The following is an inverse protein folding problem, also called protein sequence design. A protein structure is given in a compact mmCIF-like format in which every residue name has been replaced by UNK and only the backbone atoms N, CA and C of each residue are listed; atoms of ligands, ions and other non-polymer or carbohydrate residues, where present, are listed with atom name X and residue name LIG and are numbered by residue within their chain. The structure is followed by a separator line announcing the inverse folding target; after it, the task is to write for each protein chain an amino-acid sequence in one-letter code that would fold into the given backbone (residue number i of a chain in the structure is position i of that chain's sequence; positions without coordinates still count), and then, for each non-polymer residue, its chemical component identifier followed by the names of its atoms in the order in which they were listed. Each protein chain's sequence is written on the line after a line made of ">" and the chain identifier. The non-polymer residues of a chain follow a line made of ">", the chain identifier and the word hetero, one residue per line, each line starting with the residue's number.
data_IF_268003141757
#
_entry.id   IF_268003141757
#
_cell.length_a   1.000
_cell.length_b   1.000
_cell.length_c   1.000
_cell.angle_alpha   90.00
_cell.angle_beta   90.00
_cell.angle_gamma   90.00
#
_symmetry.space_group_name_H-M   'P 1'
#
loop_
_entity.id
_entity.type
_entity.pdbx_description
1 polymer ?
#
# COMPACT_ATOMS: atom_id res chain seq x y z
N UNK A 1 11.15 -1.26 -17.36
CA UNK A 1 11.17 -1.71 -16.00
C UNK A 1 13.13 -1.47 -15.72
N UNK A 2 14.07 -1.85 -16.54
CA UNK A 2 15.30 -1.78 -16.47
C UNK A 2 15.81 -0.18 -16.36
N UNK A 3 15.22 0.70 -17.18
CA UNK A 3 15.31 2.28 -17.50
C UNK A 3 14.46 3.05 -16.10
N UNK A 4 13.88 2.43 -15.39
CA UNK A 4 12.93 3.29 -14.14
C UNK A 4 13.86 3.00 -12.84
N UNK A 5 15.14 1.89 -12.77
CA UNK A 5 15.85 1.62 -11.69
C UNK A 5 17.26 2.44 -11.50
N UNK A 6 17.25 3.12 -10.53
CA UNK A 6 18.57 4.63 -10.40
C UNK A 6 19.59 3.34 -10.01
N UNK A 7 19.30 2.12 -9.81
CA UNK A 7 21.00 1.08 -9.64
C UNK A 7 20.93 0.16 -11.21
N UNK A 8 22.03 0.12 -11.35
CA UNK A 8 22.21 -0.50 -12.86
C UNK A 8 21.86 -2.16 -12.86
N UNK A 9 21.07 -2.43 -13.55
CA UNK A 9 20.44 -3.67 -13.77
C UNK A 9 21.26 -4.48 -14.58
N UNK A 10 21.63 -5.89 -14.10
CA UNK A 10 22.43 -6.94 -15.65
C UNK A 10 21.04 -7.72 -15.81
N UNK A 11 21.10 -7.83 -17.27
CA UNK A 11 20.14 -9.03 -17.89
C UNK A 11 21.17 -10.05 -17.87
N UNK A 12 20.16 -11.08 -17.33
CA UNK A 12 20.95 -12.27 -17.98
C UNK A 12 20.14 -13.33 -18.52
N UNK A 13 20.17 -13.55 -19.68
CA UNK A 13 19.30 -14.21 -20.15
C UNK A 13 20.17 -15.67 -20.46
N UNK A 14 19.11 -16.71 -20.91
CA UNK A 14 18.86 -17.70 -20.40
C UNK A 14 19.09 -18.17 -21.64
N UNK A 15 20.36 -19.63 -22.14
CA UNK A 15 20.88 -19.87 -23.51
C UNK A 15 19.55 -20.30 -24.27
N UNK A 16 20.00 -19.98 -25.55
CA UNK A 16 18.55 -20.80 -26.48
C UNK A 16 18.34 -21.75 -26.40
N UNK A 17 17.40 -22.77 -26.23
CA UNK A 17 17.05 -24.03 -26.25
C UNK A 17 17.09 -24.30 -25.04
N UNK A 18 17.86 -24.05 -23.88
CA UNK A 18 17.62 -24.03 -22.36
C UNK A 18 16.49 -23.62 -20.95
N UNK A 19 14.95 -24.50 -21.51
CA UNK A 19 14.18 -24.11 -20.52
C UNK A 19 15.04 -24.10 -18.95
N UNK A 20 15.50 -25.72 -18.67
CA UNK A 20 15.98 -25.53 -17.56
C UNK A 20 16.67 -24.86 -16.84
N UNK A 21 17.75 -24.02 -17.29
CA UNK A 21 18.31 -22.56 -16.61
C UNK A 21 17.29 -21.90 -15.94
N UNK A 22 16.08 -21.63 -16.57
CA UNK A 22 14.99 -21.03 -15.86
C UNK A 22 14.38 -21.54 -14.88
N UNK A 23 14.53 -23.04 -14.46
CA UNK A 23 13.62 -23.57 -13.76
C UNK A 23 13.17 -23.43 -12.46
N UNK A 24 14.32 -22.02 -11.85
CA UNK A 24 14.46 -21.69 -10.11
C UNK A 24 13.27 -20.60 -10.68
N UNK A 25 13.23 -19.53 -11.37
CA UNK A 25 12.22 -18.52 -11.73
C UNK A 25 10.83 -19.24 -12.01
N UNK A 26 10.80 -20.06 -13.03
CA UNK A 26 9.12 -20.67 -13.44
C UNK A 26 8.95 -21.25 -12.19
N UNK A 27 9.30 -21.90 -11.30
CA UNK A 27 8.78 -22.45 -10.03
C UNK A 27 8.45 -21.14 -9.14
N UNK A 28 9.25 -20.28 -9.10
CA UNK A 28 8.95 -19.28 -8.07
C UNK A 28 7.73 -18.55 -8.63
N UNK A 29 7.18 -17.89 -9.82
CA UNK A 29 6.69 -17.76 -10.66
C UNK A 29 5.33 -18.36 -10.56
N UNK A 30 5.74 -19.75 -10.60
CA UNK A 30 4.24 -20.71 -10.11
C UNK A 30 3.49 -20.76 -8.69
N UNK A 31 4.53 -20.66 -7.60
CA UNK A 31 4.27 -20.58 -6.35
C UNK A 31 3.32 -19.27 -6.12
N UNK A 32 3.81 -18.13 -6.89
CA UNK A 32 3.02 -17.20 -6.28
C UNK A 32 1.92 -16.55 -7.40
N UNK A 33 1.83 -17.51 -8.22
CA UNK A 33 0.70 -17.73 -8.76
C UNK A 33 -0.60 -18.75 -8.18
N UNK A 34 0.08 -19.55 -7.56
CA UNK A 34 -0.66 -20.47 -6.76
C UNK A 34 -1.31 -19.82 -5.71
N UNK A 35 -0.69 -19.01 -5.00
CA UNK A 35 -0.94 -18.16 -4.17
C UNK A 35 -2.01 -17.19 -3.99
N UNK A 36 -1.94 -16.14 -5.40
CA UNK A 36 -2.74 -14.93 -5.95
C UNK A 36 -4.09 -15.88 -6.00
N UNK A 37 -4.21 -17.39 -6.85
CA UNK A 37 -5.41 -17.82 -7.40
C UNK A 37 -6.43 -18.39 -5.87
N UNK A 38 -5.34 -18.69 -4.48
CA UNK A 38 -6.00 -18.88 -3.51
C UNK A 38 -6.80 -17.87 -3.04
N UNK A 39 -5.88 -16.93 -2.29
CA UNK A 39 -6.20 -15.30 -2.27
C UNK A 39 -7.73 -14.84 -2.74
N UNK A 40 -7.54 -14.92 -3.90
CA UNK A 40 -8.80 -14.32 -4.78
C UNK A 40 -10.00 -15.42 -4.97
N UNK A 41 -9.81 -16.21 -4.81
CA UNK A 41 -10.99 -17.44 -4.44
C UNK A 41 -11.81 -17.16 -3.27
N UNK A 42 -10.75 -16.77 -2.49
CA UNK A 42 -11.20 -16.43 -0.62
C UNK A 42 -11.86 -15.22 -1.05
N UNK A 43 -11.20 -14.21 -1.65
CA UNK A 43 -11.83 -13.21 -1.80
C UNK A 43 -13.09 -12.95 -2.67
N UNK A 44 -13.49 -13.26 -3.77
CA UNK A 44 -14.60 -13.92 -3.98
C UNK A 44 -15.59 -14.60 -3.38
N UNK A 45 -15.26 -15.77 -2.14
CA UNK A 45 -15.99 -16.17 -1.66
C UNK A 45 -16.78 -15.33 -0.68
N UNK A 46 -15.74 -14.52 0.20
CA UNK A 46 -16.59 -13.45 1.02
C UNK A 46 -17.22 -12.72 0.98
N UNK A 47 -16.91 -11.79 -0.66
CA UNK A 47 -17.38 -10.71 -0.83
C UNK A 47 -18.72 -11.05 -1.83
N UNK A 48 -18.90 -12.39 -2.50
CA UNK A 48 -20.14 -13.05 -3.23
C UNK A 48 -19.62 -12.16 -4.70
N UNK A 49 -18.39 -11.92 -5.20
CA UNK A 49 -18.19 -11.30 -6.46
C UNK A 49 -17.85 -11.02 -6.90
N UNK A 50 -17.61 -11.60 -8.13
CA UNK A 50 -15.63 -11.97 -8.72
C UNK A 50 -14.88 -10.31 -8.68
N UNK A 51 -13.59 -10.80 -8.44
CA UNK A 51 -12.39 -10.10 -8.61
C UNK A 51 -12.23 -9.32 -10.05
N UNK A 52 -12.59 -8.38 -10.51
CA UNK A 52 -12.30 -7.97 -11.86
C UNK A 52 -10.57 -7.61 -11.36
N UNK A 53 -9.69 -7.92 -13.16
CA UNK A 53 -8.70 -7.91 -13.32
C UNK A 53 -7.93 -6.34 -12.81
N UNK A 54 -9.52 -5.50 -13.71
CA UNK A 54 -8.74 -3.96 -13.52
C UNK A 54 -9.05 -3.18 -11.43
N UNK A 55 -9.70 -4.16 -10.79
CA UNK A 55 -9.72 -3.61 -9.46
C UNK A 55 -8.24 -3.28 -8.99
N UNK A 56 -8.31 -2.19 -8.23
CA UNK A 56 -6.92 -1.58 -7.49
C UNK A 56 -6.62 -2.89 -6.35
N UNK A 57 -7.37 -3.30 -5.58
CA UNK A 57 -7.31 -4.64 -4.79
C UNK A 57 -6.45 -5.83 -5.29
N UNK A 58 -6.16 -5.78 -6.63
CA UNK A 58 -5.67 -7.35 -7.19
C UNK A 58 -4.05 -6.97 -7.21
N UNK A 59 -3.43 -5.85 -7.87
CA UNK A 59 -2.14 -5.60 -7.55
C UNK A 59 -1.62 -5.83 -6.10
N UNK A 60 -2.69 -5.40 -5.08
CA UNK A 60 -2.02 -5.73 -3.23
C UNK A 60 -2.05 -6.94 -3.04
N UNK A 61 -3.25 -8.04 -3.54
CA UNK A 61 -3.12 -9.14 -3.59
C UNK A 61 -1.58 -10.42 -3.90
N UNK A 62 -1.44 -9.50 -4.76
CA UNK A 62 0.16 -9.83 -5.51
C UNK A 62 1.28 -9.83 -4.43
N UNK A 63 0.82 -8.56 -3.62
CA UNK A 63 2.15 -8.23 -2.92
C UNK A 63 1.79 -9.24 -1.64
N UNK A 64 0.74 -9.06 -1.36
CA UNK A 64 0.46 -10.12 -0.38
C UNK A 64 0.54 -11.13 0.04
N UNK A 65 0.43 -11.81 -1.23
CA UNK A 65 0.64 -13.13 -1.95
C UNK A 65 2.52 -13.88 -1.69
N UNK A 66 3.31 -12.75 -2.39
CA UNK A 66 4.51 -12.54 -1.64
C UNK A 66 5.21 -12.75 -0.56
N UNK A 67 4.44 -11.48 0.42
CA UNK A 67 4.87 -11.76 1.78
C UNK A 67 4.01 -12.95 2.20
N UNK A 68 3.32 -13.66 1.97
CA UNK A 68 3.21 -14.73 3.02
C UNK A 68 3.69 -15.74 2.74
N UNK A 69 4.08 -16.06 1.17
CA UNK A 69 5.10 -17.11 0.85
C UNK A 69 6.64 -17.08 1.81
N UNK A 70 6.98 -15.70 2.03
CA UNK A 70 7.98 -15.25 2.77
C UNK A 70 8.23 -15.61 4.39
N UNK A 71 6.85 -15.52 4.75
CA UNK A 71 6.72 -15.59 5.73
C UNK A 71 5.83 -16.85 6.36
N UNK A 72 5.24 -17.40 6.18
CA UNK A 72 4.78 -18.76 6.37
C UNK A 72 4.69 -19.76 5.63
N UNK A 73 5.49 -20.00 4.14
CA UNK A 73 6.09 -20.63 3.43
C UNK A 73 6.82 -21.83 4.20
N UNK A 74 7.19 -22.77 4.55
CA UNK A 74 8.28 -23.89 5.03
C UNK A 74 8.71 -24.65 3.83
N UNK A 75 9.87 -24.66 3.90
CA UNK A 75 10.78 -25.55 2.54
C UNK A 75 11.57 -26.31 3.07
N UNK A 76 11.85 -26.89 2.21
CA UNK A 76 12.51 -28.05 2.19
C UNK A 76 13.26 -28.05 3.57
N UNK A 77 14.03 -27.45 4.14
CA UNK A 77 14.76 -27.58 6.07
C UNK A 77 14.07 -27.09 6.61
N UNK A 78 12.83 -27.22 6.66
CA UNK A 78 11.69 -27.22 7.67
C UNK A 78 11.29 -25.47 8.56
N UNK A 79 11.90 -25.01 7.62
CA UNK A 79 12.18 -23.57 7.89
C UNK A 79 11.50 -22.44 6.61
N UNK A 80 11.12 -21.38 6.82
CA UNK A 80 10.35 -20.31 6.41
C UNK A 80 11.78 -19.18 6.34
N UNK A 81 11.52 -18.88 4.64
CA UNK A 81 12.52 -18.09 4.50
C UNK A 81 12.35 -16.37 5.33
N UNK A 82 11.44 -16.10 6.14
CA UNK A 82 11.54 -15.00 7.52
C UNK A 82 12.35 -15.50 8.17
N UNK A 83 12.22 -17.10 8.69
CA UNK A 83 12.95 -17.77 10.01
C UNK A 83 14.50 -17.82 9.38
N UNK A 84 14.95 -18.37 8.10
CA UNK A 84 16.43 -17.86 7.91
C UNK A 84 16.80 -16.82 8.18
N UNK A 85 16.42 -15.79 7.95
CA UNK A 85 16.98 -14.18 7.81
C UNK A 85 16.78 -13.64 9.39
N UNK A 86 15.90 -14.22 9.92
CA UNK A 86 15.48 -13.51 11.29
C UNK A 86 15.99 -14.53 12.28
N UNK A 87 17.32 -15.31 12.35
CA UNK A 87 17.98 -16.27 13.43
C UNK A 87 16.83 -17.54 13.68
N UNK A 88 16.06 -17.87 12.89
CA UNK A 88 15.14 -19.34 13.39
C UNK A 88 13.78 -18.12 14.00
N UNK A 89 13.46 -17.47 14.17
CA UNK A 89 12.53 -16.95 15.26
C UNK A 89 11.42 -17.07 14.05
N UNK A 90 9.82 -17.54 14.25
CA UNK A 90 8.42 -17.72 13.92
C UNK A 90 8.33 -16.04 13.68
N UNK A 91 7.66 -15.93 12.46
CA UNK A 91 6.74 -14.73 12.36
C UNK A 91 5.39 -14.65 13.90
N UNK A 92 5.67 -13.53 14.46
CA UNK A 92 4.32 -13.50 15.40
C UNK A 92 3.48 -12.45 15.30
N UNK A 93 3.74 -11.51 14.00
CA UNK A 93 2.86 -10.11 13.70
C UNK A 93 1.64 -10.22 13.78
N UNK A 94 0.83 -9.63 14.61
CA UNK A 94 -0.35 -8.96 13.85
C UNK A 94 -0.68 -9.29 12.60
N UNK A 95 -1.86 -9.90 12.41
CA UNK A 95 -2.35 -10.34 10.98
C UNK A 95 -3.74 -10.05 10.47
N UNK A 96 -4.48 -9.58 9.83
CA UNK A 96 -5.79 -9.56 9.48
C UNK A 96 -6.09 -10.67 7.69
N UNK A 97 -7.08 -10.98 7.44
CA UNK A 97 -7.41 -11.50 6.44
C UNK A 97 -7.46 -9.90 4.77
N UNK A 98 -6.34 -10.38 4.20
CA UNK A 98 -6.60 -9.84 2.91
C UNK A 98 -7.81 -9.49 2.07
N UNK A 99 -8.37 -7.98 2.08
CA UNK A 99 -10.01 -7.56 2.19
C UNK A 99 -10.23 -7.20 3.24
N UNK A 100 -10.22 -7.99 4.22
CA UNK A 100 -10.77 -7.48 5.87
C UNK A 100 -10.98 -5.81 5.94
N UNK A 101 -11.96 -5.48 5.97
CA UNK A 101 -12.49 -3.93 6.71
C UNK A 101 -11.94 -4.45 7.93
N UNK A 102 -11.07 -2.75 8.09
CA UNK A 102 -10.36 -2.73 9.76
C UNK A 102 -10.70 -1.42 10.27
N UNK A 103 -10.23 -1.57 11.18
CA UNK A 103 -10.36 0.02 12.36
C UNK A 103 -8.87 0.36 12.03
N UNK A 104 -8.53 1.10 11.29
CA UNK A 104 -7.16 1.44 11.76
C UNK A 104 -6.73 3.33 11.94
N UNK A 105 -5.36 3.16 12.68
CA UNK A 105 -5.24 4.55 13.36
C UNK A 105 -4.16 5.14 12.25
N UNK A 106 -4.54 6.00 11.99
CA UNK A 106 -3.68 6.89 10.91
C UNK A 106 -3.12 7.81 11.44
N UNK A 107 -1.55 7.87 11.85
CA UNK A 107 -0.45 8.67 12.36
C UNK A 107 -0.49 10.11 11.87
N UNK A 108 -0.54 9.99 10.59
CA UNK A 108 -0.71 11.68 10.29
C UNK A 108 -1.73 12.49 10.77
N UNK A 109 -3.03 12.21 10.50
CA UNK A 109 -4.20 12.93 11.22
C UNK A 109 -4.13 13.39 13.10
N UNK A 110 -3.00 12.60 13.67
CA UNK A 110 -3.11 12.33 15.31
C UNK A 110 -2.80 13.97 15.85
N UNK A 111 -2.21 14.65 14.84
CA UNK A 111 -2.09 16.16 15.26
C UNK A 111 -3.16 17.17 14.90
N UNK A 112 -3.71 16.40 14.29
CA UNK A 112 -5.06 17.66 13.27
C UNK A 112 -6.18 17.42 14.30
N UNK A 113 -6.54 16.14 15.01
CA UNK A 113 -7.65 16.10 15.30
C UNK A 113 -7.87 16.37 16.52
N UNK A 114 -9.65 16.75 17.18
CA UNK A 114 -9.69 17.05 18.70
C UNK A 114 -9.88 15.78 18.99
N UNK A 115 -8.94 16.41 20.58
CA UNK A 115 -8.47 15.21 21.85
C UNK A 115 -9.95 14.37 21.87
N UNK A 116 -10.66 15.08 21.86
CA UNK A 116 -11.84 13.82 22.35
C UNK A 116 -12.48 12.94 21.18
N UNK A 117 -12.24 13.00 19.52
CA UNK A 117 -12.43 12.58 18.49
C UNK A 117 -11.88 11.26 18.72
N UNK A 118 -12.85 10.68 17.56
CA UNK A 118 -12.25 8.60 17.27
C UNK A 118 -11.30 9.21 16.55
N UNK A 119 -9.85 8.22 17.18
CA UNK A 119 -8.89 8.56 15.86
C UNK A 119 -8.08 7.21 14.81
N UNK A 120 -9.63 6.22 15.10
CA UNK A 120 -10.01 5.11 14.32
C UNK A 120 -10.51 5.68 13.24
N UNK A 121 -10.10 5.02 11.89
CA UNK A 121 -10.98 5.23 10.54
C UNK A 121 -11.13 3.70 10.13
N UNK A 122 -12.22 3.33 9.04
CA UNK A 122 -12.67 2.66 8.69
C UNK A 122 -11.43 2.05 7.05
N UNK A 123 -10.95 0.76 6.65
CA UNK A 123 -10.37 0.95 5.53
C UNK A 123 -10.33 -0.81 5.43
N UNK A 124 -9.80 -0.79 4.18
CA UNK A 124 -9.82 -2.60 4.12
C UNK A 124 -7.96 -2.91 4.22
N UNK A 125 -8.26 -3.72 4.80
CA UNK A 125 -6.48 -4.47 5.05
C UNK A 125 -5.92 -5.12 3.47
N UNK A 126 -4.48 -4.69 3.61
CA UNK A 126 -4.10 -5.28 1.98
C UNK A 126 -2.35 -6.32 1.80
N UNK A 127 -2.87 -6.22 3.06
CA UNK A 127 -1.06 -7.08 3.94
C UNK A 127 -0.60 -6.01 4.85
N UNK A 128 0.89 -6.54 4.75
CA UNK A 128 1.88 -5.80 5.48
C UNK A 128 2.77 -5.03 4.81
N UNK A 129 3.98 -4.36 5.30
CA UNK A 129 5.38 -4.09 4.63
C UNK A 129 6.88 -5.10 5.15
N UNK A 130 7.21 -5.50 4.06
CA UNK A 130 8.33 -6.29 4.13
C UNK A 130 9.34 -5.77 4.75
N UNK A 131 9.73 -4.45 5.06
CA UNK A 131 10.66 -3.45 5.56
C UNK A 131 10.60 -3.22 7.09
N UNK A 132 8.97 -2.74 6.96
CA UNK A 132 8.70 -2.02 8.37
C UNK A 132 7.61 -2.74 9.05
N UNK A 133 7.40 -3.81 8.96
CA UNK A 133 5.81 -4.80 9.49
C UNK A 133 4.88 -3.72 9.89
N UNK A 134 4.77 -2.84 8.88
CA UNK A 134 3.38 -1.85 9.02
C UNK A 134 2.45 -2.57 8.25
N UNK A 135 0.99 -2.12 8.64
CA UNK A 135 0.15 -2.55 7.91
C UNK A 135 -0.43 -1.28 6.70
N UNK A 136 -1.00 -2.32 4.94
CA UNK A 136 -1.66 -0.84 4.54
C UNK A 136 -2.12 -1.27 4.40
N UNK A 137 -3.71 -0.47 4.54
CA UNK A 137 -5.13 -0.09 4.49
C UNK A 137 -5.79 1.00 3.66
N UNK A 138 -6.11 0.37 2.78
CA UNK A 138 -6.76 1.25 1.11
C UNK A 138 -7.88 1.73 1.78
N UNK A 139 -8.00 2.90 1.45
CA UNK A 139 -9.31 3.42 1.70
C UNK A 139 -9.70 4.80 0.26
N UNK A 140 -10.48 5.53 0.91
CA UNK A 140 -11.39 6.42 -0.37
C UNK A 140 -10.23 7.72 -1.00
N UNK A 141 -9.29 7.95 -0.36
CA UNK A 141 -8.32 8.73 -0.17
C UNK A 141 -7.04 7.86 -0.78
N UNK A 142 -6.76 6.60 -0.34
CA UNK A 142 -5.55 5.68 -1.13
C UNK A 142 -5.12 5.35 0.31
N UNK A 143 -4.02 4.59 -0.20
CA UNK A 143 -3.63 3.38 0.73
C UNK A 143 -2.99 3.85 2.02
N UNK A 144 -2.97 3.15 3.10
CA UNK A 144 -1.99 4.41 4.50
C UNK A 144 -1.58 2.88 5.22
N UNK A 145 -0.35 3.75 5.42
CA UNK A 145 0.51 2.67 6.58
C UNK A 145 0.38 2.89 7.95
N UNK A 146 0.02 1.69 8.46
CA UNK A 146 -0.46 1.98 10.16
C UNK A 146 0.25 1.00 10.85
N UNK A 147 0.62 1.31 12.21
CA UNK A 147 0.67 0.28 13.11
C UNK A 147 0.05 -0.42 14.11
N UNK A 148 -1.02 -0.06 13.67
CA UNK A 148 -2.21 -0.78 14.54
C UNK A 148 -2.98 -0.93 14.22
N UNK A 149 -3.45 -2.12 13.63
CA UNK A 149 -5.17 -2.48 12.83
C UNK A 149 -6.05 -2.63 14.23
N UNK A 150 -7.51 -2.81 14.13
CA UNK A 150 -8.66 -3.46 15.14
C UNK A 150 -9.64 -4.20 13.86
N UNK A 151 -9.48 -5.99 14.58
CA UNK A 151 -10.43 -6.14 13.81
C UNK A 151 -11.65 -6.20 13.91
N UNK A 152 -12.86 -5.89 13.11
CA UNK A 152 -14.22 -5.81 13.14
C UNK A 152 -14.64 -7.26 13.42
N UNK A 153 -16.28 -7.20 14.13
CA UNK A 153 -17.22 -7.99 14.40
C UNK A 153 -17.23 -9.17 13.29
N UNK A 154 -17.20 -10.57 13.29
CA UNK A 154 -16.93 -11.33 12.41
C UNK A 154 -17.58 -10.68 10.73
N UNK A 155 -18.94 -10.54 11.29
CA UNK A 155 -20.36 -10.10 10.30
C UNK A 155 -20.23 -8.54 9.77
N UNK A 156 -19.29 -8.02 10.04
CA UNK A 156 -18.68 -6.61 9.66
C UNK A 156 -17.61 -6.82 8.93
N UNK A 157 -16.52 -7.78 8.67
CA UNK A 157 -15.16 -7.77 7.97
C UNK A 157 -15.36 -7.25 6.86
N UNK A 158 -16.69 -8.03 6.12
CA UNK A 158 -16.69 -7.96 4.71
C UNK A 158 -17.58 -6.85 4.07
N UNK A 159 -17.51 -5.37 3.52
CA UNK A 159 -18.44 -4.23 3.66
C UNK A 159 -17.58 -4.22 1.95
N UNK A 160 -18.68 -4.32 0.83
CA UNK A 160 -18.31 -3.97 -0.26
C UNK A 160 -18.19 -3.06 -0.97
N UNK A 161 -19.42 -2.24 -0.12
CA UNK A 161 -19.05 -0.33 -0.25
C UNK A 161 -17.77 -0.34 0.20
N UNK A 162 -17.09 -0.09 1.49
CA UNK A 162 -15.70 0.06 1.75
C UNK A 162 -14.55 -0.08 0.57
N UNK A 163 -14.95 -1.38 -0.08
CA UNK A 163 -14.00 -2.66 -1.08
C UNK A 163 -14.26 -1.64 -1.98
N UNK A 164 -14.91 -1.16 -3.23
CA UNK A 164 -15.65 -0.36 -4.01
C UNK A 164 -15.03 1.41 -3.63
N UNK A 165 -14.95 1.55 -2.79
CA UNK A 165 -14.37 3.08 -2.59
C UNK A 165 -13.04 2.81 -2.39
N UNK A 166 -12.24 2.32 -2.49
CA UNK A 166 -10.96 1.91 -2.18
C UNK A 166 -10.15 2.33 -3.16
N UNK A 167 -9.49 3.35 -3.56
CA UNK A 167 -8.48 3.81 -4.16
C UNK A 167 -6.87 3.28 -4.16
N UNK A 168 -5.67 3.67 -5.04
CA UNK A 168 -4.61 3.50 -4.84
C UNK A 168 -4.04 2.06 -5.28
N UNK A 169 -2.87 1.90 -5.48
CA UNK A 169 -2.47 0.81 -6.40
C UNK A 169 -0.80 0.71 -5.48
N UNK A 170 0.27 0.02 -5.36
CA UNK A 170 1.18 -0.54 -4.75
C UNK A 170 2.47 0.40 -5.22
N UNK A 171 2.45 0.75 -6.88
CA UNK A 171 3.14 1.88 -7.40
C UNK A 171 2.82 3.53 -7.05
N UNK A 172 1.36 3.90 -6.84
CA UNK A 172 0.52 4.85 -6.77
C UNK A 172 -0.12 4.60 -5.35
N UNK A 173 0.26 4.35 -4.42
CA UNK A 173 -0.23 4.15 -3.17
C UNK A 173 -1.67 5.34 -2.80
N UNK A 174 -0.93 6.72 -2.93
CA UNK A 174 -2.02 8.17 -2.78
C UNK A 174 -2.06 8.64 -4.20
N UNK A 175 -3.12 8.17 -5.15
CA UNK A 175 -3.21 8.78 -6.43
C UNK A 175 -3.49 10.21 -5.89
N UNK A 176 -3.49 11.17 -6.96
CA UNK A 176 -3.77 12.52 -6.72
C UNK A 176 -5.25 12.47 -7.56
N UNK A 177 -6.09 12.73 -6.40
CA UNK A 177 -7.50 12.88 -7.22
C UNK A 177 -7.70 14.72 -7.63
N UNK A 178 -7.71 14.92 -8.43
CA UNK A 178 -7.73 15.86 -9.00
C UNK A 178 -8.46 17.22 -8.38
N UNK A 179 -8.87 17.16 -7.30
CA UNK A 179 -9.47 18.01 -6.66
C UNK A 179 -8.80 18.91 -5.59
N UNK A 180 -7.64 19.06 -5.44
CA UNK A 180 -6.39 19.90 -4.77
C UNK A 180 -6.31 21.58 -5.96
N UNK A 181 -6.86 22.34 -6.33
CA UNK A 181 -6.74 23.37 -7.06
C UNK A 181 -4.93 23.81 -6.47
N UNK A 182 -4.28 24.70 -6.97
CA UNK A 182 -3.10 25.24 -6.78
C UNK A 182 -2.90 25.28 -5.15
N UNK A 183 -2.16 24.89 -4.93
CA UNK A 183 -1.96 25.22 -3.25
C UNK A 183 -1.25 26.97 -3.27
N UNK A 184 -2.29 27.26 -2.50
CA UNK A 184 -2.20 28.87 -2.80
C UNK A 184 -1.00 29.01 -1.84
N UNK A 185 0.47 29.36 -2.92
CA UNK A 185 1.33 29.92 -1.80
C UNK A 185 1.00 31.22 -1.43
N UNK A 186 1.17 30.90 0.18
CA UNK A 186 0.96 32.30 0.87
C UNK A 186 2.13 32.62 1.12
N UNK A 187 2.78 34.13 -0.12
CA UNK A 187 3.89 35.28 0.50
C UNK A 187 3.65 35.71 1.58
N UNK A 188 4.45 35.67 2.33
CA UNK A 188 4.10 35.84 3.67
C UNK A 188 4.51 37.65 3.66
N UNK A 189 4.37 38.43 4.37
CA UNK A 189 4.86 39.93 4.18
C UNK A 189 6.21 39.90 4.17
N UNK A 190 7.13 39.31 5.36
CA UNK A 190 8.38 39.25 5.36
C UNK A 190 9.27 38.82 4.31
N UNK A 191 8.54 37.39 3.73
CA UNK A 191 9.19 37.29 2.07
C UNK A 191 8.87 38.53 1.28
N UNK A 192 7.70 39.31 0.98
CA UNK A 192 7.64 40.44 0.06
C UNK A 192 8.26 41.42 0.25
N UNK A 193 9.01 41.83 1.56
CA UNK A 193 9.77 42.64 2.19
C UNK A 193 11.42 42.50 1.78
N UNK A 194 11.76 41.17 1.88
CA UNK A 194 13.11 40.33 1.91
C UNK A 194 13.36 40.31 -0.18
N UNK A 195 12.48 39.83 -0.67
CA UNK A 195 12.39 39.59 -1.84
C UNK A 195 11.52 40.82 -2.86
N UNK A 196 10.78 41.20 -2.46
CA UNK A 196 10.15 42.22 -3.23
C UNK A 196 8.70 41.74 -3.75
N UNK A 197 7.84 42.69 -4.05
CA UNK A 197 6.93 42.24 -5.15
C UNK A 197 6.88 41.99 -6.36
N UNK A 198 6.35 40.80 -7.11
CA UNK A 198 6.51 40.51 -8.58
C UNK A 198 5.52 41.58 -9.44
N UNK A 199 6.38 42.60 -10.45
CA UNK A 199 5.41 43.37 -11.09
C UNK A 199 3.99 42.56 -11.95
N UNK A 200 3.27 43.68 -11.10
CA UNK A 200 1.67 42.99 -12.08
C UNK A 200 1.10 42.79 -11.10
N UNK A 201 1.74 41.97 -9.97
CA UNK A 201 0.48 41.01 -9.07
C UNK A 201 -0.39 41.65 -8.07
N UNK A 202 -1.32 42.01 -8.34
CA UNK A 202 -2.34 41.65 -7.72
C UNK A 202 -2.77 42.08 -5.86
N UNK A 203 -2.06 40.93 -5.84
CA UNK A 203 -1.57 40.17 -4.32
C UNK A 203 -0.46 40.91 -3.49
N UNK A 204 0.63 40.76 -4.06
CA UNK A 204 1.82 41.82 -3.95
C UNK A 204 1.52 43.32 -3.85
N UNK A 205 0.56 43.83 -4.27
CA UNK A 205 0.56 45.49 -4.39
C UNK A 205 -1.08 46.12 -3.31
N UNK A 206 -1.36 45.02 -3.23
CA UNK A 206 -3.20 45.14 -2.56
C UNK A 206 -3.36 45.34 -1.38
N UNK A 207 -1.95 45.19 -0.33
CA UNK A 207 -1.58 45.40 1.27
C UNK A 207 -1.44 46.94 1.51
N UNK A 208 -0.58 47.39 0.46
CA UNK A 208 0.30 49.38 0.11
C UNK A 208 -1.52 50.12 0.70
N UNK A 209 -2.46 49.63 1.01
CA UNK A 209 -3.73 50.38 1.25
C UNK A 209 -4.13 49.70 2.39
N UNK A 210 -3.83 50.01 3.95
CA UNK A 210 -4.32 50.13 4.85
C UNK A 210 -3.15 51.17 5.79
#
# INVERSE_FOLDING_TARGET
>A
VRDSRPQETVLLNTPVGSSASAGGIERCNYEVEKQIRTLRSRFEEVYKQPLHLEHVALPWLVRHAAWQITHYQVKSDGRTPYERLRGGRPYNGQVAECGEVVHYRDPTKASEQPKLDSRWSLGVWLGKSLASDEHFVGTDSGVHRCRSIWRQPEKQRWDVKVLERMVGEPWNPKPVVEARGPRGVYISLNRQIKHGGTPGCTACFGHAKQ
#
